data_IF_091792343880
#
_entry.id   IF_091792343880
#
_cell.length_a   1.000
_cell.length_b   1.000
_cell.length_c   1.000
_cell.angle_alpha   90.00
_cell.angle_beta   90.00
_cell.angle_gamma   90.00
#
_symmetry.space_group_name_H-M   'P 1'
#
loop_
_entity.id
_entity.type
_entity.pdbx_description
1 polymer ?
#
# COMPACT_ATOMS: atom_id res chain seq x y z
N UNK A 1 20.06 8.17 42.66
CA UNK A 1 20.97 7.10 41.75
C UNK A 1 20.21 5.96 41.68
N UNK A 2 19.85 5.55 39.91
CA UNK A 2 18.84 4.93 39.65
C UNK A 2 19.42 3.30 39.68
N UNK A 3 18.83 2.30 39.72
CA UNK A 3 19.32 1.22 39.78
C UNK A 3 19.28 0.94 38.06
N UNK A 4 20.07 0.84 36.80
CA UNK A 4 19.68 0.18 35.95
C UNK A 4 20.52 -0.98 35.61
N UNK A 5 20.05 -1.99 35.40
CA UNK A 5 19.83 -3.21 34.93
C UNK A 5 21.09 -3.46 33.79
N UNK A 6 21.69 -4.51 33.39
CA UNK A 6 22.37 -4.57 32.50
C UNK A 6 21.52 -5.02 31.37
N UNK A 7 21.78 -4.60 29.96
CA UNK A 7 21.54 -4.74 28.69
C UNK A 7 21.16 -6.64 28.86
N UNK A 8 20.46 -7.44 27.93
CA UNK A 8 20.18 -9.00 28.75
C UNK A 8 20.22 -9.45 27.55
N UNK A 9 20.16 -8.34 26.22
CA UNK A 9 19.93 -9.15 25.13
C UNK A 9 20.88 -8.37 23.81
N UNK A 10 20.68 -9.51 23.24
CA UNK A 10 21.81 -8.92 21.67
C UNK A 10 21.45 -7.79 21.46
N UNK A 11 20.02 -7.46 20.42
CA UNK A 11 19.73 -6.47 20.61
C UNK A 11 19.80 -4.94 21.42
N UNK A 12 19.39 -5.33 23.08
CA UNK A 12 20.21 -4.33 23.72
C UNK A 12 21.44 -3.89 24.00
N UNK A 13 22.46 -4.68 23.78
CA UNK A 13 23.76 -4.90 23.55
C UNK A 13 24.47 -3.95 22.07
N UNK A 14 23.88 -4.56 21.06
CA UNK A 14 23.84 -3.16 19.68
C UNK A 14 23.65 -1.94 20.18
N UNK A 15 22.35 -1.71 20.72
CA UNK A 15 21.88 -0.39 20.96
C UNK A 15 22.48 0.08 21.98
N UNK A 16 23.59 -0.25 22.69
CA UNK A 16 24.48 0.41 23.95
C UNK A 16 25.74 0.65 23.34
N UNK A 17 26.18 -0.27 22.21
CA UNK A 17 27.33 -0.26 21.21
C UNK A 17 27.19 1.09 20.39
N UNK A 18 26.18 1.09 19.73
CA UNK A 18 25.89 2.37 18.75
C UNK A 18 25.31 3.82 19.35
N UNK A 19 24.89 3.90 20.54
CA UNK A 19 25.07 4.82 21.19
C UNK A 19 26.35 5.44 22.26
N UNK A 20 27.35 4.58 22.34
CA UNK A 20 28.78 4.85 22.55
C UNK A 20 29.71 5.26 21.39
N UNK A 21 29.79 4.37 20.26
CA UNK A 21 29.59 5.25 18.78
C UNK A 21 29.13 6.50 18.75
N UNK A 22 28.30 6.87 18.55
CA UNK A 22 27.27 7.94 18.44
C UNK A 22 28.41 8.94 19.39
N UNK A 23 28.41 8.72 20.76
CA UNK A 23 28.93 9.86 21.38
C UNK A 23 30.57 9.82 20.98
N UNK A 24 31.25 8.73 20.84
CA UNK A 24 32.18 8.84 20.28
C UNK A 24 32.68 9.90 19.36
N UNK A 25 31.61 9.40 18.18
CA UNK A 25 32.02 10.06 16.64
C UNK A 25 31.44 11.43 17.13
N UNK A 26 30.56 12.04 17.76
CA UNK A 26 30.12 13.24 18.12
C UNK A 26 31.44 13.92 18.91
N UNK A 27 32.22 13.80 19.09
CA UNK A 27 33.71 13.74 20.13
C UNK A 27 34.42 14.28 19.34
N UNK A 28 34.37 13.10 18.50
CA UNK A 28 35.57 13.41 17.40
C UNK A 28 35.49 14.31 16.67
N UNK A 29 34.15 14.61 16.16
CA UNK A 29 33.61 15.76 15.08
C UNK A 29 34.18 17.37 16.14
N UNK A 30 33.89 17.26 17.07
CA UNK A 30 34.24 18.46 18.00
C UNK A 30 35.73 18.91 17.61
N UNK A 31 36.27 18.02 17.35
CA UNK A 31 38.27 18.11 17.59
C UNK A 31 38.53 18.38 16.14
N UNK A 32 37.79 18.90 15.02
CA UNK A 32 38.03 19.45 13.31
C UNK A 32 38.77 18.35 12.71
N UNK A 33 37.74 17.32 12.03
CA UNK A 33 38.12 16.18 11.67
C UNK A 33 37.70 16.10 9.97
N UNK A 34 37.73 17.09 9.54
CA UNK A 34 37.83 16.72 8.12
C UNK A 34 38.52 16.68 7.22
N UNK A 35 39.27 16.10 7.61
CA UNK A 35 40.83 15.76 6.86
C UNK A 35 41.11 13.81 7.13
N UNK A 36 40.46 13.53 7.85
CA UNK A 36 41.32 12.55 8.64
C UNK A 36 40.98 10.98 8.18
N UNK A 37 42.17 10.14 7.17
CA UNK A 37 41.74 9.11 6.42
C UNK A 37 40.70 7.88 7.61
N UNK A 38 40.42 6.68 7.02
CA UNK A 38 39.42 5.66 7.08
C UNK A 38 40.00 4.88 8.28
N UNK A 39 41.10 4.79 8.10
CA UNK A 39 42.31 3.73 8.99
C UNK A 39 43.19 4.66 10.42
N UNK A 40 43.19 6.06 10.27
CA UNK A 40 42.88 7.07 11.70
C UNK A 40 42.28 7.17 12.27
N UNK A 41 40.81 7.32 11.86
CA UNK A 41 39.74 7.31 12.55
C UNK A 41 39.51 5.57 13.62
N UNK A 42 39.91 4.44 13.40
CA UNK A 42 39.89 3.27 14.01
C UNK A 42 41.24 3.43 14.62
N UNK A 43 41.93 3.92 14.42
CA UNK A 43 43.51 4.22 15.34
C UNK A 43 43.11 4.76 16.01
N UNK A 44 42.90 6.52 15.93
CA UNK A 44 41.96 7.75 16.55
C UNK A 44 40.94 6.65 17.69
N UNK A 45 40.31 6.10 17.28
CA UNK A 45 39.02 5.47 18.27
C UNK A 45 39.75 4.35 19.48
N UNK A 46 40.73 3.49 18.77
CA UNK A 46 41.33 2.88 19.71
C UNK A 46 42.37 3.25 20.54
N UNK A 47 42.95 4.48 20.16
CA UNK A 47 43.75 5.31 20.93
C UNK A 47 42.77 6.22 22.00
N UNK A 48 41.83 6.52 21.62
CA UNK A 48 40.90 7.07 22.40
C UNK A 48 40.25 6.04 23.40
N UNK A 49 39.63 5.50 23.38
CA UNK A 49 39.36 3.78 24.65
C UNK A 49 40.58 3.44 25.52
N UNK A 50 41.64 3.40 24.70
CA UNK A 50 42.60 2.88 25.37
C UNK A 50 43.22 4.38 26.62
N UNK A 51 43.16 4.98 25.77
CA UNK A 51 43.76 6.90 26.56
C UNK A 51 41.93 7.22 27.71
N UNK A 52 41.05 6.97 27.24
CA UNK A 52 39.81 7.11 28.21
C UNK A 52 40.09 6.89 29.69
N UNK A 53 40.15 8.05 30.53
CA UNK A 53 40.58 8.11 31.72
C UNK A 53 40.14 7.16 32.75
N UNK A 54 40.71 6.86 33.67
CA UNK A 54 40.53 5.81 34.56
C UNK A 54 40.00 6.20 35.26
N UNK A 55 38.90 6.39 35.07
CA UNK A 55 37.76 6.64 35.79
C UNK A 55 36.56 5.91 36.36
N UNK A 56 37.25 5.33 37.54
CA UNK A 56 36.97 4.05 38.29
C UNK A 56 35.73 4.04 38.10
N UNK A 57 34.70 4.77 38.28
CA UNK A 57 32.82 4.77 38.04
C UNK A 57 32.73 4.06 36.47
N UNK A 58 32.67 4.08 36.02
CA UNK A 58 32.62 3.51 34.50
C UNK A 58 33.12 1.74 34.64
N UNK A 59 34.70 1.48 34.93
CA UNK A 59 35.11 0.01 34.76
C UNK A 59 34.38 -0.24 36.09
N UNK A 60 33.71 0.04 37.04
CA UNK A 60 32.70 -0.49 38.17
C UNK A 60 31.61 -1.02 37.37
N UNK A 61 30.89 -0.48 36.50
CA UNK A 61 29.54 -0.37 35.61
C UNK A 61 29.40 -1.40 34.58
N UNK A 62 30.65 -1.58 33.51
CA UNK A 62 30.64 -2.15 32.58
C UNK A 62 32.01 -3.21 32.37
N UNK A 63 33.23 -2.31 33.17
CA UNK A 63 34.64 -3.13 33.18
C UNK A 63 35.01 -4.40 33.43
N UNK A 64 33.73 -5.11 33.69
CA UNK A 64 33.91 -6.67 34.29
C UNK A 64 33.14 -7.88 33.18
N UNK A 65 32.81 -6.86 32.37
CA UNK A 65 32.60 -7.70 31.18
C UNK A 65 32.97 -7.78 29.51
N UNK A 66 33.48 -6.71 29.02
CA UNK A 66 33.90 -6.49 28.05
C UNK A 66 35.52 -6.01 27.48
N UNK A 67 35.89 -7.61 27.75
CA UNK A 67 36.85 -7.46 26.53
C UNK A 67 37.05 -6.45 25.49
N UNK A 68 38.27 -5.08 25.84
CA UNK A 68 38.45 -4.46 24.95
C UNK A 68 38.96 -5.11 23.56
N UNK A 69 39.61 -5.88 23.17
CA UNK A 69 39.84 -6.91 22.11
C UNK A 69 37.86 -7.54 21.68
N UNK A 70 38.12 -7.91 22.20
CA UNK A 70 36.47 -8.33 21.96
C UNK A 70 34.97 -7.18 21.65
N UNK A 71 35.24 -6.41 22.02
CA UNK A 71 34.68 -5.18 21.63
C UNK A 71 35.12 -4.25 20.20
N UNK A 72 36.39 -4.67 20.31
CA UNK A 72 37.33 -4.36 18.70
C UNK A 72 36.88 -4.99 17.67
N UNK A 73 36.90 -6.73 17.79
CA UNK A 73 36.77 -7.61 17.15
C UNK A 73 35.45 -7.48 16.80
N UNK A 74 34.01 -7.03 17.78
CA UNK A 74 32.82 -7.11 17.69
C UNK A 74 31.99 -5.74 17.05
N UNK A 75 32.99 -4.79 16.92
CA UNK A 75 33.13 -3.49 16.28
C UNK A 75 33.45 -3.54 15.07
N UNK A 76 34.57 -4.79 14.48
CA UNK A 76 35.02 -4.90 13.42
C UNK A 76 34.09 -5.95 12.84
N UNK A 77 33.27 -6.97 13.49
CA UNK A 77 31.99 -7.79 12.78
C UNK A 77 31.54 -7.08 12.49
N UNK A 78 30.70 -5.91 12.84
CA UNK A 78 29.55 -4.60 12.83
C UNK A 78 30.30 -3.79 11.77
N UNK A 79 31.62 -3.79 11.41
CA UNK A 79 32.05 -2.73 10.68
C UNK A 79 30.75 -2.63 9.25
N UNK A 80 30.01 -3.51 8.81
CA UNK A 80 29.06 -3.01 7.78
C UNK A 80 28.20 -1.93 8.54
N UNK A 81 27.91 -2.00 9.53
CA UNK A 81 26.70 -1.35 9.94
C UNK A 81 27.27 -0.06 10.74
N UNK A 82 28.71 0.49 11.19
CA UNK A 82 29.35 1.17 11.26
C UNK A 82 29.32 2.19 10.59
N UNK A 83 30.07 2.03 9.37
CA UNK A 83 29.76 2.20 7.86
C UNK A 83 28.86 3.32 7.47
N UNK A 84 27.74 2.15 7.92
CA UNK A 84 26.11 2.84 7.78
C UNK A 84 25.88 3.60 8.75
N UNK A 85 26.15 4.04 10.05
CA UNK A 85 26.19 4.55 11.12
C UNK A 85 26.96 6.10 10.90
N UNK A 86 27.80 6.46 10.18
CA UNK A 86 28.66 7.19 10.07
C UNK A 86 27.63 7.69 8.57
N UNK A 87 27.80 7.43 7.92
CA UNK A 87 27.07 7.77 6.41
C UNK A 87 25.72 8.56 6.84
N UNK A 88 25.54 8.05 8.45
CA UNK A 88 23.67 8.57 8.41
C UNK A 88 24.20 9.69 9.70
N UNK A 89 25.67 9.94 10.21
CA UNK A 89 25.31 11.30 10.10
C UNK A 89 26.40 12.57 10.00
N UNK A 90 26.73 12.32 8.58
CA UNK A 90 26.87 13.29 7.76
C UNK A 90 25.98 13.92 6.55
N UNK A 91 25.21 12.91 5.82
CA UNK A 91 24.20 13.89 5.29
C UNK A 91 22.97 14.90 6.10
N UNK A 92 23.10 16.34 5.66
CA UNK A 92 22.08 17.08 6.18
C UNK A 92 20.52 16.46 6.32
N UNK A 93 20.08 16.62 7.35
CA UNK A 93 18.64 15.99 7.39
C UNK A 93 17.91 16.66 6.10
N UNK A 94 17.79 17.13 5.36
CA UNK A 94 17.21 17.62 4.43
C UNK A 94 17.48 16.44 3.23
N UNK A 95 18.19 16.31 2.96
CA UNK A 95 19.04 15.62 1.96
C UNK A 95 18.65 14.67 1.90
N UNK A 96 18.79 13.65 2.75
CA UNK A 96 18.25 12.74 3.83
C UNK A 96 16.66 12.29 3.40
N UNK A 97 15.67 13.28 3.68
CA UNK A 97 14.06 13.07 3.76
C UNK A 97 13.98 13.16 1.60
N UNK A 98 14.59 13.63 1.36
CA UNK A 98 14.74 13.76 -0.05
C UNK A 98 14.97 12.24 -0.77
N UNK A 99 16.24 11.99 -0.51
CA UNK A 99 16.83 10.72 -0.65
C UNK A 99 15.65 9.33 -0.37
N UNK A 100 15.34 9.61 0.89
CA UNK A 100 14.00 8.51 1.21
C UNK A 100 13.04 8.78 0.35
N UNK A 101 12.33 9.90 0.33
CA UNK A 101 11.15 9.95 -0.66
C UNK A 101 11.42 9.75 -2.33
N UNK A 102 12.83 9.89 -2.71
CA UNK A 102 13.38 8.58 -3.79
C UNK A 102 13.18 7.55 -4.03
N UNK A 103 13.92 7.28 -2.57
CA UNK A 103 13.87 5.59 -2.79
C UNK A 103 12.12 5.10 -2.69
N UNK A 104 11.10 5.78 -2.11
CA UNK A 104 9.73 5.29 -2.15
C UNK A 104 9.52 5.68 -3.43
N UNK A 105 9.18 6.62 -4.46
CA UNK A 105 8.71 6.65 -5.36
C UNK A 105 9.53 5.78 -6.31
N UNK A 106 11.13 5.09 -6.16
CA UNK A 106 11.67 4.37 -7.11
C UNK A 106 11.00 2.80 -6.60
N UNK A 107 10.69 2.92 -5.63
CA UNK A 107 10.43 1.15 -4.88
C UNK A 107 8.86 0.86 -5.21
N UNK A 108 7.96 2.39 -5.31
CA UNK A 108 6.47 1.94 -5.75
C UNK A 108 6.24 1.68 -7.15
N UNK A 109 7.02 2.53 -8.04
CA UNK A 109 7.24 2.54 -9.55
C UNK A 109 8.09 1.35 -10.39
N UNK A 110 8.97 1.11 -9.67
CA UNK A 110 10.04 0.08 -10.62
C UNK A 110 9.63 -1.61 -9.20
N UNK A 111 9.46 -2.54 -10.19
CA UNK A 111 10.18 -3.71 -9.73
C UNK A 111 11.30 -4.20 -9.77
N UNK A 112 11.97 -3.41 -8.75
CA UNK A 112 13.38 -4.57 -8.66
C UNK A 112 14.11 -5.62 -7.70
N UNK A 113 14.88 -6.60 -8.80
CA UNK A 113 15.29 -7.26 -8.33
C UNK A 113 16.46 -7.47 -7.11
N UNK A 114 16.74 -8.47 -6.32
CA UNK A 114 17.97 -8.50 -5.52
C UNK A 114 19.29 -8.14 -5.91
N UNK A 115 19.63 -8.19 -7.41
CA UNK A 115 20.72 -7.74 -8.16
C UNK A 115 20.96 -6.48 -8.45
N UNK A 116 19.57 -5.64 -8.83
CA UNK A 116 19.30 -4.46 -9.35
C UNK A 116 19.53 -3.38 -7.39
N UNK A 117 18.56 -3.63 -6.66
CA UNK A 117 18.71 -3.27 -5.28
C UNK A 117 20.41 -2.85 -4.45
N UNK A 118 21.25 -3.71 -5.64
CA UNK A 118 22.87 -3.38 -4.94
C UNK A 118 23.19 -2.22 -6.07
N UNK A 119 22.87 -1.96 -7.12
CA UNK A 119 23.41 -1.31 -8.14
C UNK A 119 22.52 -0.04 -8.78
N UNK A 120 23.26 1.00 -8.50
CA UNK A 120 22.63 2.00 -9.12
C UNK A 120 22.03 2.04 -10.31
N UNK A 121 23.60 1.77 -11.06
CA UNK A 121 23.43 1.96 -12.85
C UNK A 121 22.53 0.73 -13.31
N UNK A 122 22.26 -0.27 -12.88
CA UNK A 122 21.12 -0.88 -13.10
C UNK A 122 20.00 -0.30 -13.22
N UNK A 123 19.99 0.82 -11.20
CA UNK A 123 18.79 0.87 -10.79
C UNK A 123 18.27 2.21 -12.56
N UNK A 124 19.47 2.79 -12.83
CA UNK A 124 19.12 3.55 -14.03
C UNK A 124 18.79 3.33 -15.07
N UNK A 125 19.53 1.96 -15.54
CA UNK A 125 18.84 1.70 -16.88
C UNK A 125 17.43 1.32 -16.68
N UNK A 126 16.84 0.56 -15.67
CA UNK A 126 15.43 -0.01 -15.50
C UNK A 126 14.53 1.37 -15.44
N UNK A 127 14.67 2.76 -14.89
CA UNK A 127 14.62 3.55 -14.86
C UNK A 127 14.23 4.29 -16.44
N UNK A 128 15.43 4.35 -17.19
CA UNK A 128 15.14 4.62 -19.02
C UNK A 128 14.38 3.67 -19.22
N UNK A 129 14.53 2.38 -19.11
CA UNK A 129 13.48 1.50 -20.04
C UNK A 129 12.46 1.31 -19.90
N UNK A 130 11.94 1.73 -18.24
CA UNK A 130 10.29 1.52 -18.05
C UNK A 130 9.68 2.84 -18.28
N UNK A 131 10.59 3.87 -18.16
CA UNK A 131 9.92 5.42 -18.53
C UNK A 131 8.99 5.52 -20.29
N UNK A 132 9.72 5.08 -21.27
CA UNK A 132 9.23 5.38 -22.51
C UNK A 132 7.43 4.87 -22.61
N UNK A 133 6.98 4.49 -20.96
CA UNK A 133 5.79 4.27 -21.22
C UNK A 133 4.50 4.68 -20.38
N UNK A 134 5.21 5.86 -19.50
CA UNK A 134 4.19 6.91 -18.92
C UNK A 134 4.98 7.32 -17.80
N UNK A 135 4.36 9.21 -18.32
CA UNK A 135 5.16 10.34 -17.12
C UNK A 135 4.74 9.97 -15.96
N UNK A 136 4.74 9.34 -14.70
CA UNK A 136 4.12 9.78 -13.80
C UNK A 136 4.76 10.68 -12.99
N UNK A 137 4.17 11.85 -12.69
CA UNK A 137 4.95 13.28 -11.91
C UNK A 137 4.37 13.01 -10.34
N UNK A 138 5.69 12.74 -9.94
CA UNK A 138 5.49 13.09 -8.25
C UNK A 138 6.02 14.04 -7.73
N UNK A 139 5.08 13.92 -6.03
CA UNK A 139 5.28 15.71 -6.07
C UNK A 139 5.82 15.45 -4.18
N UNK A 140 6.62 16.40 -4.22
CA UNK A 140 7.45 15.96 -2.49
C UNK A 140 6.40 16.78 -1.53
N UNK A 141 6.96 16.48 -0.28
CA UNK A 141 6.10 17.27 1.25
C UNK A 141 6.54 18.83 0.80
N UNK A 142 7.52 19.17 0.16
CA UNK A 142 7.71 21.06 -0.38
C UNK A 142 6.72 21.36 -1.24
N UNK A 143 5.98 20.45 -2.20
CA UNK A 143 5.29 20.70 -3.32
C UNK A 143 6.65 20.53 -4.57
N UNK A 144 7.26 20.43 -4.22
CA UNK A 144 8.11 19.67 -5.68
C UNK A 144 8.06 18.81 -6.67
N UNK A 145 7.66 18.75 -7.84
CA UNK A 145 7.75 18.03 -8.62
C UNK A 145 9.29 17.07 -9.44
N UNK A 146 8.56 15.76 -9.77
CA UNK A 146 9.97 14.78 -9.67
C UNK A 146 8.93 13.87 -10.96
N UNK A 147 9.82 14.47 -11.86
CA UNK A 147 9.31 13.16 -12.98
C UNK A 147 10.52 12.17 -13.22
N UNK A 148 10.48 11.29 -14.12
CA UNK A 148 11.88 10.37 -13.95
C UNK A 148 13.19 11.06 -14.36
N UNK A 149 13.07 11.72 -15.56
CA UNK A 149 14.43 12.64 -16.34
C UNK A 149 14.87 13.46 -14.77
N UNK A 150 14.16 14.34 -13.83
CA UNK A 150 14.91 14.68 -12.62
C UNK A 150 15.72 13.54 -11.90
N UNK A 151 14.53 12.52 -11.47
CA UNK A 151 14.98 11.31 -10.50
C UNK A 151 16.29 11.27 -11.26
N UNK A 152 16.39 10.36 -12.55
CA UNK A 152 17.65 10.16 -13.16
C UNK A 152 18.56 11.04 -12.72
N UNK A 153 18.56 12.43 -13.25
CA UNK A 153 19.42 13.73 -12.54
C UNK A 153 19.99 13.66 -11.29
N UNK A 154 19.00 13.67 -10.60
CA UNK A 154 19.69 13.58 -8.85
C UNK A 154 20.18 12.36 -8.50
N UNK A 155 19.76 11.37 -8.89
CA UNK A 155 20.58 9.82 -8.97
C UNK A 155 21.85 9.50 -9.29
N UNK A 156 22.01 10.45 -10.52
CA UNK A 156 23.10 10.52 -11.36
C UNK A 156 24.63 11.49 -10.70
N UNK A 157 23.67 12.43 -9.79
CA UNK A 157 24.41 13.67 -9.09
C UNK A 157 25.08 13.26 -7.47
N UNK A 158 24.99 11.94 -7.22
CA UNK A 158 24.74 11.63 -5.84
C UNK A 158 26.01 11.30 -5.43
N UNK A 159 26.38 12.12 -4.55
CA UNK A 159 28.16 11.53 -3.85
C UNK A 159 27.96 10.02 -3.56
N UNK A 160 29.04 9.89 -3.15
CA UNK A 160 29.26 8.47 -2.84
C UNK A 160 28.54 8.16 -1.17
N UNK A 161 28.30 8.60 -0.39
CA UNK A 161 28.17 9.05 1.02
C UNK A 161 26.37 8.92 0.60
N UNK A 162 25.93 9.86 -0.43
CA UNK A 162 24.28 9.94 -0.35
C UNK A 162 24.11 8.46 -1.54
N UNK A 163 24.52 7.86 -1.98
CA UNK A 163 24.62 6.44 -2.41
C UNK A 163 24.17 5.60 -1.66
N UNK A 164 24.73 5.32 -1.08
CA UNK A 164 25.16 3.96 0.42
C UNK A 164 24.11 4.29 0.76
N UNK A 165 23.82 5.25 0.92
CA UNK A 165 22.47 5.74 2.17
C UNK A 165 21.08 5.49 1.62
N UNK A 166 20.77 5.87 -0.08
CA UNK A 166 19.73 6.02 -0.72
C UNK A 166 19.66 4.53 -1.37
N UNK A 167 20.58 3.55 -1.56
CA UNK A 167 20.31 2.14 -1.42
C UNK A 167 19.73 1.47 -0.58
N UNK A 168 20.45 1.82 0.64
CA UNK A 168 19.98 0.70 2.07
C UNK A 168 18.77 1.25 2.09
N UNK A 169 18.35 2.88 2.32
CA UNK A 169 16.64 3.05 2.18
C UNK A 169 15.84 2.43 1.25
N UNK A 170 16.09 1.96 -0.37
CA UNK A 170 15.55 1.29 -1.01
C UNK A 170 15.48 -0.12 -0.91
N UNK A 171 16.78 -0.75 -0.38
CA UNK A 171 16.28 -1.90 0.28
C UNK A 171 15.36 -2.41 1.02
N UNK A 172 15.81 -1.35 2.13
CA UNK A 172 14.51 -1.65 3.69
C UNK A 172 13.42 -1.40 2.95
N UNK A 173 13.03 0.04 1.92
CA UNK A 173 11.68 -0.33 1.53
C UNK A 173 11.06 -1.17 0.23
N UNK A 174 11.86 -2.15 -0.43
CA UNK A 174 11.62 -3.09 -1.16
C UNK A 174 11.07 -4.23 -0.22
N UNK A 175 12.18 -4.85 0.68
CA UNK A 175 11.87 -5.66 1.86
C UNK A 175 10.58 -5.76 2.27
N UNK A 176 10.45 -4.33 2.84
CA UNK A 176 9.06 -4.25 3.97
C UNK A 176 8.05 -4.53 3.06
N UNK A 177 7.80 -3.94 1.44
CA UNK A 177 6.95 -4.11 0.48
C UNK A 177 6.60 -5.57 0.14
N UNK A 178 7.89 -6.30 0.04
CA UNK A 178 7.92 -7.74 -0.36
C UNK A 178 7.12 -8.30 0.32
N UNK A 179 6.81 -8.25 2.10
CA UNK A 179 6.60 -8.18 3.21
C UNK A 179 5.11 -8.34 3.41
N UNK A 180 4.97 -7.09 2.83
CA UNK A 180 3.35 -6.86 2.54
C UNK A 180 2.72 -7.17 1.70
N UNK A 181 3.50 -7.55 0.74
CA UNK A 181 2.78 -8.53 -0.53
C UNK A 181 2.61 -9.55 -0.17
N UNK A 182 3.30 -10.61 0.29
CA UNK A 182 3.32 -11.98 0.90
C UNK A 182 2.51 -11.91 2.38
N UNK A 183 2.20 -10.70 2.87
CA UNK A 183 0.75 -10.72 3.82
C UNK A 183 -0.62 -10.92 2.99
N UNK A 184 -0.17 -10.11 1.96
CA UNK A 184 -1.60 -9.58 1.53
C UNK A 184 -2.50 -10.56 0.48
N UNK A 185 -1.25 -11.74 -0.27
CA UNK A 185 -1.15 -12.74 -1.10
C UNK A 185 -1.88 -13.61 -0.04
N UNK A 186 -1.55 -14.14 1.18
CA UNK A 186 -2.07 -15.34 2.08
C UNK A 186 -3.39 -14.72 2.41
N UNK A 187 -4.11 -13.45 2.80
CA UNK A 187 -4.95 -12.73 2.94
C UNK A 187 -5.49 -12.90 2.13
N UNK A 188 -5.60 -12.80 0.74
CA UNK A 188 -6.15 -13.44 -0.37
C UNK A 188 -6.89 -14.41 -0.91
N UNK A 189 -5.50 -15.48 -0.27
CA UNK A 189 -6.35 -16.60 -0.46
C UNK A 189 -6.95 -17.07 0.72
N UNK A 190 -7.07 -16.95 1.73
CA UNK A 190 -7.67 -17.21 2.88
C UNK A 190 -9.25 -16.75 2.20
N UNK A 191 -9.60 -15.18 2.06
CA UNK A 191 -10.80 -14.69 2.05
C UNK A 191 -11.22 -15.49 0.51
N UNK A 192 -10.46 -15.95 -0.75
CA UNK A 192 -11.18 -16.25 -1.83
C UNK A 192 -11.76 -17.89 -1.16
N UNK A 193 -10.64 -18.53 -0.52
CA UNK A 193 -11.57 -19.41 0.10
C UNK A 193 -13.09 -19.75 0.79
N UNK A 194 -13.00 -18.17 1.36
CA UNK A 194 -14.43 -17.96 1.99
C UNK A 194 -15.49 -17.91 0.98
N UNK A 195 -14.82 -16.89 0.30
CA UNK A 195 -15.65 -16.47 -1.06
C UNK A 195 -16.19 -17.33 -1.76
N UNK A 196 -15.69 -18.84 -2.19
CA UNK A 196 -15.96 -20.02 -3.10
C UNK A 196 -17.51 -20.86 -3.06
N UNK A 197 -17.59 -20.73 -1.44
CA UNK A 197 -19.24 -21.04 -0.93
C UNK A 197 -19.96 -20.23 -1.29
N UNK A 198 -19.71 -18.85 -1.93
CA UNK A 198 -20.92 -18.00 -2.36
C UNK A 198 -20.60 -17.39 -3.53
N UNK A 199 -19.66 -17.92 -4.65
CA UNK A 199 -19.13 -17.45 -5.35
C UNK A 199 -18.66 -15.87 -6.00
N UNK A 200 -18.13 -15.40 -4.91
CA UNK A 200 -17.45 -14.64 -4.37
C UNK A 200 -15.71 -14.51 -4.82
N UNK A 201 -15.33 -13.68 -5.68
CA UNK A 201 -14.22 -13.56 -5.65
C UNK A 201 -13.75 -12.73 -4.83
N UNK A 202 -11.85 -12.72 -4.58
CA UNK A 202 -11.16 -11.25 -3.68
C UNK A 202 -10.48 -11.08 -4.53
N UNK A 203 -9.79 -9.74 -4.47
CA UNK A 203 -8.61 -9.43 -5.02
C UNK A 203 -7.95 -7.87 -4.16
N UNK A 204 -6.41 -8.35 -3.49
CA UNK A 204 -6.09 -6.94 -3.17
C UNK A 204 -5.48 -6.21 -3.90
N UNK A 205 -6.17 -4.86 -3.83
CA UNK A 205 -5.43 -4.25 -5.39
C UNK A 205 -3.90 -3.84 -4.36
N UNK A 206 -4.29 -2.90 -3.34
CA UNK A 206 -2.99 -2.41 -2.91
C UNK A 206 -3.32 -3.08 -1.11
N UNK A 207 -2.09 -3.10 -0.56
CA UNK A 207 -1.74 -3.34 0.71
C UNK A 207 -0.20 -2.43 1.39
N UNK A 208 -0.81 -2.21 2.59
CA UNK A 208 0.39 -1.42 2.97
C UNK A 208 0.44 -1.65 5.21
N UNK A 209 1.13 -1.78 5.60
CA UNK A 209 1.33 -2.07 7.30
C UNK A 209 1.97 -0.51 7.75
N UNK A 210 1.14 0.46 7.86
CA UNK A 210 1.92 1.81 8.40
C UNK A 210 2.29 1.75 9.80
N UNK A 211 1.61 0.75 10.53
CA UNK A 211 2.23 0.30 11.95
C UNK A 211 1.61 -1.00 12.70
N UNK A 212 2.24 -1.27 13.90
CA UNK A 212 1.83 -2.41 14.08
C UNK A 212 0.72 -3.38 13.63
N UNK A 213 0.07 -2.46 14.26
CA UNK A 213 -1.63 -2.86 14.24
C UNK A 213 -2.47 -1.77 13.50
N UNK A 214 -1.68 -1.20 12.37
CA UNK A 214 -2.37 -0.27 11.40
C UNK A 214 -2.34 -0.47 9.84
N UNK A 215 -3.19 -0.96 9.33
CA UNK A 215 -2.95 -1.15 8.01
C UNK A 215 -3.78 -0.07 6.68
N UNK A 216 -3.45 -0.42 5.53
CA UNK A 216 -3.93 0.64 4.46
C UNK A 216 -4.33 -0.82 4.10
N UNK A 217 -5.78 -0.68 2.95
CA UNK A 217 -6.25 -2.24 2.39
C UNK A 217 -6.73 -1.49 1.51
N UNK A 218 -7.01 -1.55 0.10
CA UNK A 218 -7.62 -1.96 -1.07
C UNK A 218 -7.59 -3.02 -1.79
N UNK A 219 -9.30 -3.36 -1.71
CA UNK A 219 -9.49 -4.97 -2.08
C UNK A 219 -10.76 -4.70 -2.65
N UNK A 220 -10.73 -5.62 -3.97
CA UNK A 220 -12.30 -6.03 -4.82
C UNK A 220 -12.61 -7.42 -3.96
N UNK A 221 -14.03 -7.03 -3.52
CA UNK A 221 -14.60 -8.20 -2.89
C UNK A 221 -16.50 -8.47 -4.11
N UNK A 222 -15.87 -9.28 -4.84
CA UNK A 222 -17.05 -9.24 -6.05
C UNK A 222 -17.48 -8.55 -6.37
N UNK A 223 -18.37 -7.53 -6.90
CA UNK A 223 -18.49 -6.06 -7.81
C UNK A 223 -18.05 -4.96 -6.71
N UNK A 224 -17.40 -4.83 -5.57
CA UNK A 224 -17.58 -3.81 -4.41
C UNK A 224 -16.22 -3.67 -4.50
N UNK A 225 -15.23 -2.31 -4.21
CA UNK A 225 -14.27 -1.82 -4.00
C UNK A 225 -14.17 -1.15 -3.05
N UNK A 226 -13.14 -1.83 -1.89
CA UNK A 226 -13.31 -1.04 -0.53
C UNK A 226 -11.68 -0.45 -0.70
N UNK A 227 -11.75 0.62 -0.25
CA UNK A 227 -10.44 1.61 0.51
C UNK A 227 -10.69 2.19 1.59
N UNK A 228 -9.84 1.78 2.71
CA UNK A 228 -9.94 2.04 4.02
C UNK A 228 -8.99 1.79 5.14
N UNK A 229 -8.62 2.26 6.21
CA UNK A 229 -7.77 2.22 7.08
C UNK A 229 -8.10 1.15 7.87
N UNK A 230 -7.67 0.19 8.51
CA UNK A 230 -7.81 -1.00 9.43
C UNK A 230 -7.00 -0.58 11.12
N UNK A 231 -7.32 -0.35 12.19
CA UNK A 231 -6.56 -0.56 13.60
C UNK A 231 -7.52 -1.49 13.87
N UNK A 232 -6.34 -2.61 14.29
CA UNK A 232 -6.22 -4.11 14.52
C UNK A 232 -5.40 -5.08 14.68
N UNK A 233 -5.31 -6.37 14.62
CA UNK A 233 -4.04 -7.55 14.67
C UNK A 233 -4.71 -7.22 12.84
N UNK A 234 -4.08 -8.69 12.59
CA UNK A 234 -4.19 -9.12 10.75
C UNK A 234 -5.32 -9.68 11.04
N UNK A 235 -5.23 -11.00 12.12
CA UNK A 235 -6.45 -12.00 12.32
C UNK A 235 -8.05 -10.95 12.24
N UNK A 236 -7.68 -10.02 13.18
CA UNK A 236 -9.43 -9.24 13.21
C UNK A 236 -9.61 -8.26 11.71
N UNK A 237 -8.71 -8.10 10.73
CA UNK A 237 -8.94 -7.70 9.68
C UNK A 237 -9.52 -8.68 8.53
N UNK A 238 -9.03 -10.13 8.66
CA UNK A 238 -9.39 -10.87 7.82
C UNK A 238 -11.23 -11.54 8.24
N UNK A 239 -11.33 -11.49 9.59
CA UNK A 239 -12.54 -11.80 10.11
C UNK A 239 -13.57 -10.86 9.82
N UNK A 240 -12.91 -9.39 9.81
CA UNK A 240 -13.96 -8.29 9.34
C UNK A 240 -13.92 -8.73 7.21
N UNK A 241 -13.19 -8.86 6.57
CA UNK A 241 -13.21 -9.13 5.26
C UNK A 241 -14.05 -10.21 5.10
N UNK A 242 -13.73 -11.17 5.85
CA UNK A 242 -14.70 -12.69 6.07
C UNK A 242 -16.51 -11.82 6.07
N UNK A 243 -16.57 -11.47 6.83
CA UNK A 243 -17.88 -10.86 7.12
C UNK A 243 -18.55 -9.77 6.09
N UNK A 244 -17.95 -9.26 5.62
CA UNK A 244 -18.09 -8.36 4.16
C UNK A 244 -18.59 -9.26 3.36
N UNK A 245 -17.77 -10.46 2.93
CA UNK A 245 -18.11 -11.69 1.83
C UNK A 245 -19.40 -12.52 2.42
N UNK A 246 -19.51 -12.74 3.65
CA UNK A 246 -20.45 -13.68 3.71
C UNK A 246 -21.96 -12.93 3.94
N UNK A 247 -21.73 -11.21 4.04
CA UNK A 247 -23.21 -9.84 3.54
C UNK A 247 -23.43 -10.29 2.38
N UNK A 248 -21.86 -9.93 1.90
CA UNK A 248 -22.61 -9.71 0.25
C UNK A 248 -23.02 -11.05 -0.05
N UNK A 249 -22.42 -12.65 0.26
CA UNK A 249 -23.00 -13.77 -0.03
C UNK A 249 -24.31 -13.92 0.30
N UNK A 250 -25.22 -13.47 1.24
CA UNK A 250 -26.21 -13.78 1.66
C UNK A 250 -27.32 -12.47 0.69
N UNK A 251 -27.16 -12.17 0.39
CA UNK A 251 -27.94 -10.91 -1.01
C UNK A 251 -28.55 -11.88 -1.74
N UNK A 252 -29.90 -12.11 -1.45
CA UNK A 252 -30.60 -12.91 -2.12
C UNK A 252 -31.59 -11.73 -2.93
N UNK A 253 -31.87 -12.00 -4.23
CA UNK A 253 -32.62 -11.21 -4.98
C UNK A 253 -33.57 -12.27 -5.37
N UNK A 254 -34.68 -11.87 -5.42
CA UNK A 254 -35.86 -12.73 -5.88
C UNK A 254 -36.64 -12.32 -7.69
N UNK A 255 -36.59 -13.31 -8.57
CA UNK A 255 -36.77 -12.92 -10.05
C UNK A 255 -38.17 -12.11 -9.47
N UNK A 256 -39.11 -11.37 -9.88
CA UNK A 256 -40.07 -10.89 -10.11
C UNK A 256 -41.23 -11.97 -10.90
N UNK A 257 -40.68 -12.18 -12.18
CA UNK A 257 -41.56 -13.21 -13.14
C UNK A 257 -41.87 -14.53 -12.66
N UNK A 258 -40.91 -15.06 -11.93
CA UNK A 258 -40.63 -16.47 -11.70
C UNK A 258 -40.29 -16.86 -10.32
N UNK A 259 -40.41 -16.04 -9.60
CA UNK A 259 -40.22 -16.30 -7.91
C UNK A 259 -38.99 -16.94 -7.41
N UNK A 260 -37.87 -17.64 -8.88
CA UNK A 260 -36.75 -18.13 -8.30
C UNK A 260 -35.82 -16.97 -7.45
N UNK A 261 -35.26 -17.74 -6.69
CA UNK A 261 -34.01 -16.70 -5.79
C UNK A 261 -32.80 -16.74 -6.06
N UNK A 262 -32.14 -16.21 -6.66
CA UNK A 262 -30.14 -15.85 -6.95
C UNK A 262 -29.45 -15.05 -5.78
N UNK A 263 -28.00 -15.88 -5.75
CA UNK A 263 -27.53 -14.55 -5.28
C UNK A 263 -27.33 -13.40 -5.87
N UNK A 264 -27.26 -12.22 -5.08
CA UNK A 264 -27.01 -10.84 -6.24
C UNK A 264 -25.74 -11.33 -7.06
N UNK A 265 -24.79 -11.60 -6.45
CA UNK A 265 -23.33 -11.70 -7.69
C UNK A 265 -23.69 -12.47 -8.41
N UNK A 266 -23.90 -13.64 -7.77
CA UNK A 266 -24.29 -14.93 -9.04
C UNK A 266 -24.80 -13.95 -10.75
N UNK A 267 -26.18 -13.23 -9.95
CA UNK A 267 -26.73 -12.65 -11.30
C UNK A 267 -25.87 -11.51 -11.74
N UNK A 268 -25.15 -10.45 -11.41
CA UNK A 268 -24.60 -9.82 -11.89
C UNK A 268 -23.36 -10.93 -12.92
N UNK A 269 -23.14 -11.63 -12.88
CA UNK A 269 -21.82 -12.38 -13.20
C UNK A 269 -22.69 -13.36 -14.66
N UNK A 270 -23.86 -13.54 -13.95
CA UNK A 270 -24.93 -14.13 -14.83
C UNK A 270 -26.26 -13.68 -15.21
N UNK A 271 -26.75 -12.29 -15.94
CA UNK A 271 -27.51 -11.29 -15.75
C UNK A 271 -28.56 -11.85 -16.69
N UNK A 272 -29.01 -13.33 -16.68
CA UNK A 272 -30.24 -14.18 -17.29
C UNK A 272 -31.23 -15.24 -16.11
N UNK A 273 -31.97 -15.37 -15.75
CA UNK A 273 -33.14 -16.06 -15.38
C UNK A 273 -33.24 -17.03 -16.51
N UNK A 274 -33.68 -18.16 -15.71
CA UNK A 274 -34.18 -19.27 -16.88
C UNK A 274 -35.63 -19.05 -17.19
N UNK A 275 -36.38 -18.35 -17.21
CA UNK A 275 -37.68 -18.27 -17.55
C UNK A 275 -37.18 -16.91 -18.87
N UNK A 276 -36.29 -16.34 -18.98
CA UNK A 276 -35.92 -15.47 -19.72
C UNK A 276 -36.02 -14.22 -19.72
N UNK A 277 -36.21 -13.83 -18.23
CA UNK A 277 -35.91 -12.79 -17.74
C UNK A 277 -34.39 -11.82 -17.68
N UNK A 278 -34.24 -10.64 -18.22
CA UNK A 278 -32.47 -10.10 -18.05
C UNK A 278 -32.43 -9.19 -16.95
N UNK A 279 -31.39 -9.47 -16.57
CA UNK A 279 -31.16 -8.58 -15.26
C UNK A 279 -29.85 -7.63 -15.39
N UNK A 280 -30.49 -5.94 -15.26
CA UNK A 280 -29.35 -4.94 -15.64
C UNK A 280 -28.62 -4.47 -13.98
N UNK A 281 -27.50 -4.20 -14.63
CA UNK A 281 -27.16 -3.59 -13.05
C UNK A 281 -26.01 -2.36 -13.48
N UNK A 282 -26.24 -1.31 -12.84
CA UNK A 282 -25.48 -0.21 -13.21
C UNK A 282 -23.84 -0.63 -12.97
N UNK A 283 -23.07 -0.16 -13.86
CA UNK A 283 -21.93 0.24 -13.83
C UNK A 283 -21.04 1.54 -12.94
N UNK A 284 -21.25 1.34 -11.66
CA UNK A 284 -20.59 2.28 -10.80
C UNK A 284 -21.08 3.85 -11.24
N UNK A 285 -21.29 4.07 -10.53
CA UNK A 285 -21.41 5.74 -10.11
C UNK A 285 -20.46 6.98 -10.00
N UNK A 286 -20.23 7.46 -11.54
CA UNK A 286 -19.13 8.64 -11.72
C UNK A 286 -19.52 9.57 -10.31
N UNK A 287 -19.06 10.20 -9.45
CA UNK A 287 -18.90 11.72 -9.24
C UNK A 287 -19.14 12.65 -10.02
N UNK A 288 -20.16 13.43 -10.26
CA UNK A 288 -20.16 14.10 -11.70
C UNK A 288 -21.96 15.13 -11.05
N UNK A 289 -21.96 16.20 -11.64
CA UNK A 289 -23.30 17.02 -11.59
C UNK A 289 -24.20 16.30 -12.38
N UNK A 290 -23.88 15.29 -13.45
CA UNK A 290 -24.85 14.64 -14.06
C UNK A 290 -24.75 13.15 -14.19
N UNK A 291 -25.34 12.54 -13.26
CA UNK A 291 -25.31 11.02 -13.15
C UNK A 291 -26.27 10.08 -13.60
N UNK A 292 -25.88 9.76 -14.98
CA UNK A 292 -26.35 8.31 -15.34
C UNK A 292 -25.92 7.48 -15.97
N UNK A 293 -26.14 6.28 -15.73
CA UNK A 293 -25.60 5.60 -15.97
C UNK A 293 -25.45 4.58 -17.67
N UNK A 294 -24.73 4.34 -18.41
CA UNK A 294 -24.87 4.04 -19.73
C UNK A 294 -25.82 3.51 -20.03
N UNK A 295 -25.85 2.24 -18.75
CA UNK A 295 -26.70 1.25 -19.26
C UNK A 295 -28.10 1.51 -19.09
N UNK A 296 -28.90 2.44 -17.84
CA UNK A 296 -30.14 2.85 -17.74
C UNK A 296 -30.37 4.27 -19.09
N UNK A 297 -29.26 4.73 -19.48
CA UNK A 297 -29.26 5.44 -20.91
C UNK A 297 -30.06 4.39 -21.92
N UNK A 298 -28.92 3.01 -22.19
CA UNK A 298 -29.49 2.12 -23.60
C UNK A 298 -30.69 1.78 -23.10
N UNK A 299 -31.19 1.36 -21.88
CA UNK A 299 -32.67 0.68 -21.89
C UNK A 299 -33.94 2.12 -22.23
N UNK A 300 -33.67 3.21 -21.37
CA UNK A 300 -34.62 4.46 -21.78
C UNK A 300 -34.62 4.19 -23.59
N UNK A 301 -33.11 4.12 -24.09
CA UNK A 301 -33.48 4.82 -25.58
C UNK A 301 -34.16 3.36 -26.31
N UNK A 302 -33.76 2.37 -25.81
CA UNK A 302 -34.00 1.05 -26.68
C UNK A 302 -35.83 1.24 -26.24
N UNK A 303 -36.24 0.90 -25.30
CA UNK A 303 -38.10 1.34 -24.82
C UNK A 303 -38.25 2.53 -25.50
N UNK A 304 -38.16 3.60 -25.34
CA UNK A 304 -38.69 4.71 -26.39
C UNK A 304 -38.72 4.23 -27.74
N UNK A 305 -37.76 3.70 -28.38
CA UNK A 305 -37.40 2.84 -29.52
C UNK A 305 -38.86 2.34 -30.10
N UNK A 306 -38.63 1.20 -28.64
CA UNK A 306 -39.64 0.42 -29.43
C UNK A 306 -41.27 0.61 -29.12
N UNK A 307 -41.15 1.12 -27.90
CA UNK A 307 -42.58 1.68 -27.07
C UNK A 307 -43.17 3.12 -28.59
N UNK A 308 -42.54 3.94 -28.80
CA UNK A 308 -42.97 5.18 -29.61
C UNK A 308 -42.98 6.20 -28.39
N UNK A 309 -42.36 5.62 -27.21
CA UNK A 309 -42.82 6.82 -26.75
C UNK A 309 -41.67 8.06 -26.70
N UNK A 310 -41.93 9.25 -26.24
CA UNK A 310 -41.01 10.34 -26.11
C UNK A 310 -40.03 10.35 -24.33
N UNK A 311 -38.99 10.15 -24.92
CA UNK A 311 -38.46 10.39 -23.71
C UNK A 311 -38.53 11.34 -23.03
N UNK A 312 -38.70 11.14 -21.42
CA UNK A 312 -39.08 12.52 -20.43
C UNK A 312 -37.44 13.16 -20.57
N UNK A 313 -37.80 14.51 -20.70
CA UNK A 313 -36.72 16.07 -20.60
C UNK A 313 -35.73 14.81 -19.18
N UNK A 314 -36.12 14.62 -17.91
CA UNK A 314 -35.62 14.36 -16.71
C UNK A 314 -35.79 12.73 -16.80
N UNK A 315 -35.34 12.51 -17.89
CA UNK A 315 -35.29 10.78 -17.59
C UNK A 315 -34.38 10.18 -16.49
N UNK A 316 -33.06 11.12 -16.62
CA UNK A 316 -32.23 10.85 -15.30
C UNK A 316 -32.40 10.60 -14.17
N UNK A 317 -33.67 11.62 -13.25
CA UNK A 317 -34.00 11.22 -12.35
C UNK A 317 -34.94 10.42 -12.30
N UNK A 318 -35.71 9.58 -13.32
CA UNK A 318 -37.11 8.61 -12.74
C UNK A 318 -36.24 7.45 -13.13
N UNK A 319 -37.37 6.71 -12.78
CA UNK A 319 -37.28 5.17 -12.35
C UNK A 319 -38.01 4.72 -13.73
N UNK A 320 -37.18 3.78 -14.57
CA UNK A 320 -37.80 3.34 -15.87
C UNK A 320 -39.08 2.62 -15.60
N UNK A 321 -38.98 1.46 -14.36
CA UNK A 321 -39.79 0.74 -13.73
C UNK A 321 -41.33 1.44 -13.80
N UNK A 322 -41.36 3.01 -13.39
CA UNK A 322 -42.15 3.72 -13.54
C UNK A 322 -43.20 3.60 -14.68
N UNK A 323 -42.81 3.42 -15.81
CA UNK A 323 -43.49 3.73 -17.17
C UNK A 323 -43.79 2.10 -17.54
N UNK A 324 -43.17 1.17 -17.26
CA UNK A 324 -43.34 -0.26 -18.09
C UNK A 324 -43.76 -1.57 -17.29
N UNK A 325 -44.80 -2.14 -17.11
CA UNK A 325 -45.08 -2.94 -16.69
C UNK A 325 -44.29 -4.47 -15.95
N UNK A 326 -43.21 -4.39 -17.16
CA UNK A 326 -42.19 -5.63 -17.22
C UNK A 326 -41.09 -4.93 -16.70
N UNK A 327 -40.58 -4.36 -16.04
CA UNK A 327 -39.62 -4.18 -15.28
C UNK A 327 -39.82 -3.58 -13.94
N UNK A 328 -39.05 -4.07 -13.10
CA UNK A 328 -38.86 -4.17 -11.68
C UNK A 328 -37.33 -3.71 -11.19
N UNK A 329 -37.66 -2.49 -10.38
CA UNK A 329 -36.58 -2.44 -9.69
C UNK A 329 -36.29 -2.97 -8.20
N UNK A 330 -35.04 -4.17 -8.46
CA UNK A 330 -34.36 -4.71 -7.24
C UNK A 330 -33.98 -4.30 -6.05
N UNK A 331 -33.78 -2.94 -6.32
CA UNK A 331 -32.67 -1.98 -5.04
C UNK A 331 -31.10 -2.15 -5.24
N UNK A 332 -30.29 -1.76 -4.11
CA UNK A 332 -29.30 -1.60 -4.55
C UNK A 332 -28.54 -2.97 -4.13
N UNK A 333 -29.05 -3.70 -3.05
CA UNK A 333 -28.19 -4.67 -2.32
C UNK A 333 -27.23 -4.35 -1.40
N UNK A 334 -26.20 -4.91 -1.16
CA UNK A 334 -25.16 -4.81 -0.66
C UNK A 334 -23.87 -4.48 -1.39
N UNK A 335 -24.45 -4.08 -2.76
CA UNK A 335 -23.42 -4.21 -4.24
C UNK A 335 -23.15 -2.67 -4.45
N UNK A 336 -24.16 -1.76 -3.49
CA UNK A 336 -23.86 -0.34 -4.20
C UNK A 336 -24.99 0.37 -5.19
N UNK A 337 -24.54 -0.47 -6.59
CA UNK A 337 -25.32 -0.40 -7.93
C UNK A 337 -26.91 -0.76 -7.94
N UNK A 338 -27.56 -0.26 -8.49
CA UNK A 338 -28.72 -0.10 -9.04
C UNK A 338 -29.45 -1.27 -9.99
N UNK A 339 -30.15 -1.94 -9.85
CA UNK A 339 -30.44 -3.46 -10.36
C UNK A 339 -32.07 -3.40 -10.97
N UNK A 340 -32.18 -4.00 -12.19
CA UNK A 340 -33.72 -3.84 -12.32
C UNK A 340 -33.81 -5.14 -13.23
N UNK A 341 -34.76 -6.35 -13.26
CA UNK A 341 -35.18 -7.38 -13.79
C UNK A 341 -36.15 -6.92 -14.69
N UNK A 342 -35.90 -7.47 -15.62
CA UNK A 342 -37.35 -6.57 -17.15
C UNK A 342 -37.05 -8.21 -17.96
N UNK A 343 -38.31 -8.06 -18.64
CA UNK A 343 -38.15 -8.80 -20.07
C UNK A 343 -38.92 -8.33 -21.62
N UNK A 344 -38.19 -8.66 -22.24
CA UNK A 344 -38.89 -7.72 -23.52
C UNK A 344 -40.14 -8.69 -24.12
N UNK A 345 -41.03 -8.44 -25.00
CA UNK A 345 -40.95 -6.96 -25.17
C UNK A 345 -41.91 -5.90 -24.69
N UNK A 346 -41.27 -4.71 -24.25
CA UNK A 346 -41.46 -3.73 -23.89
C UNK A 346 -43.15 -3.46 -23.63
N UNK A 347 -43.89 -3.08 -22.40
CA UNK A 347 -45.42 -2.81 -22.37
C UNK A 347 -45.10 -1.95 -21.27
N UNK A 348 -46.07 -1.03 -21.70
CA UNK A 348 -45.99 0.11 -21.16
C UNK A 348 -47.15 0.08 -20.05
N UNK A 349 -46.94 0.55 -19.07
CA UNK A 349 -48.16 0.88 -17.57
C UNK A 349 -49.21 1.25 -18.46
N UNK A 350 -50.17 0.79 -18.09
CA UNK A 350 -51.88 1.65 -18.24
C UNK A 350 -51.40 2.61 -17.05
N UNK A 351 -52.03 3.70 -17.64
CA UNK A 351 -52.42 4.88 -16.78
C UNK A 351 -53.36 4.42 -15.89
N UNK A 352 -53.40 3.99 -14.59
CA UNK A 352 -54.33 4.42 -13.48
C UNK A 352 -55.70 5.20 -13.89
N UNK A 353 -56.84 4.57 -14.34
CA UNK A 353 -57.79 5.64 -14.00
C UNK A 353 -57.70 6.04 -12.64
N UNK A 354 -57.34 7.43 -12.66
CA UNK A 354 -58.12 8.41 -11.52
C UNK A 354 -59.47 9.02 -11.49
#
# INVERSE_FOLDING_TARGET
MNNLKLPQSRKQRQKAIEQILLQLVRKIKSENYRKLEKDQFFEKLKDYYETWPKNKAIRTRWGKIYDPLRFISEVEKERVNIDNLLLNLELPKKKKKQLMFLADVISDSYLLDNKELSDLDLILEKIKKQDNQSIATYVDENGEEYNSDRIIKELIELTNNARIYFLNQLRKLSYKKEKEWQMAKQLEYQLNKKGESYGIKTCIIDFARWAKNVYGVKIEIGTNVYLFDFEGTLEELKETLEKEIELIGQDIIECPFCKKSYQRQFIIDNPKCSCGTEFITESIFYMGERNVSFEIKDLWDEACQQTKLKKPKDWSHRHIDDYFENIYYLGKGTVGSRMWALKRPWVKKKKKAI
#
